data_IF_768269635773
#
_entry.id   IF_768269635773
#
_cell.length_a   1.000
_cell.length_b   1.000
_cell.length_c   1.000
_cell.angle_alpha   90.00
_cell.angle_beta   90.00
_cell.angle_gamma   90.00
#
_symmetry.space_group_name_H-M   'P 1'
#
loop_
_entity.id
_entity.type
_entity.pdbx_description
1 polymer ?
#
# COMPACT_ATOMS: atom_id res chain seq x y z
N UNK A 1 -21.08 2.96 11.96
CA UNK A 1 -20.18 3.85 11.85
C UNK A 1 -18.94 3.09 13.66
N UNK A 2 -17.83 2.65 13.81
CA UNK A 2 -17.46 2.38 14.96
C UNK A 2 -17.25 3.45 15.82
N UNK A 3 -17.36 3.16 16.72
CA UNK A 3 -17.70 4.69 18.00
C UNK A 3 -16.37 5.13 17.92
N UNK A 4 -15.80 6.50 18.60
CA UNK A 4 -14.66 7.33 18.67
C UNK A 4 -14.18 6.73 19.47
N UNK A 5 -14.40 6.11 20.75
CA UNK A 5 -13.49 5.48 21.78
C UNK A 5 -13.17 4.18 21.46
N UNK A 6 -13.81 3.71 20.84
CA UNK A 6 -13.38 2.50 19.99
C UNK A 6 -12.41 2.50 19.00
N UNK A 7 -12.05 3.77 18.04
CA UNK A 7 -11.78 3.94 16.85
C UNK A 7 -10.03 4.75 17.44
N UNK A 8 -10.34 5.32 18.50
CA UNK A 8 -8.48 5.97 19.46
C UNK A 8 -8.21 4.86 20.25
N UNK A 9 -9.04 3.78 20.90
CA UNK A 9 -8.48 2.90 21.96
C UNK A 9 -9.25 1.70 21.39
N UNK A 10 -8.65 0.98 20.40
CA UNK A 10 -9.14 -0.25 19.70
C UNK A 10 -9.15 -1.57 20.57
N UNK A 11 -9.96 -2.21 21.79
CA UNK A 11 -10.35 -3.48 22.05
C UNK A 11 -8.97 -4.39 21.75
N UNK A 12 -8.32 -4.67 22.70
CA UNK A 12 -7.38 -5.85 22.74
C UNK A 12 -8.02 -6.83 21.61
N UNK A 13 -7.05 -7.21 20.64
CA UNK A 13 -8.31 -8.24 19.68
C UNK A 13 -7.95 -9.85 20.56
N UNK A 14 -8.98 -10.24 20.35
CA UNK A 14 -10.00 -11.74 21.02
C UNK A 14 -9.77 -12.49 19.49
N UNK A 15 -8.59 -13.66 19.44
CA UNK A 15 -8.35 -14.41 18.41
C UNK A 15 -9.85 -15.59 18.31
N UNK A 16 -10.29 -15.29 16.59
CA UNK A 16 -11.48 -16.38 16.78
C UNK A 16 -11.24 -17.88 16.51
N UNK A 17 -11.80 -18.61 17.54
CA UNK A 17 -11.45 -20.24 17.01
C UNK A 17 -11.23 -20.38 15.41
N UNK A 18 -11.25 -19.52 14.63
CA UNK A 18 -11.26 -19.99 13.00
C UNK A 18 -9.34 -19.25 12.77
N UNK A 19 -8.99 -18.38 14.18
CA UNK A 19 -7.34 -17.91 13.62
C UNK A 19 -6.47 -19.09 13.23
N UNK A 20 -5.59 -18.25 12.58
CA UNK A 20 -4.37 -19.71 11.54
C UNK A 20 -3.92 -20.33 12.42
N UNK A 21 -3.62 -21.48 12.99
CA UNK A 21 -2.61 -22.24 13.47
C UNK A 21 -1.89 -23.42 12.78
N UNK A 22 -0.47 -23.21 12.50
CA UNK A 22 0.20 -23.70 11.24
C UNK A 22 -0.06 -25.58 12.32
N UNK A 23 -0.26 -25.48 13.23
CA UNK A 23 -0.01 -27.30 13.70
C UNK A 23 -1.99 -27.70 13.80
N UNK A 24 -2.97 -26.72 13.47
CA UNK A 24 -4.66 -27.43 13.31
C UNK A 24 -4.40 -27.52 11.50
N UNK A 25 -3.88 -26.96 10.62
CA UNK A 25 -3.77 -26.53 9.16
C UNK A 25 -3.70 -27.43 8.10
N UNK A 26 -2.39 -28.27 8.15
CA UNK A 26 -2.23 -29.57 7.45
C UNK A 26 -2.40 -30.44 6.89
N UNK A 27 -3.79 -30.83 7.19
CA UNK A 27 -4.57 -31.93 6.54
C UNK A 27 -3.79 -32.16 5.08
N UNK A 28 -3.68 -33.36 5.02
CA UNK A 28 -3.15 -34.23 3.30
C UNK A 28 -5.07 -32.69 2.61
N UNK A 29 -4.62 -32.32 1.65
CA UNK A 29 -5.85 -31.93 1.06
C UNK A 29 -5.88 -32.67 -0.56
N UNK A 30 -7.05 -33.18 -0.92
CA UNK A 30 -6.82 -33.48 -2.45
C UNK A 30 -6.90 -32.02 -3.18
N UNK A 31 -6.27 -32.03 -4.44
CA UNK A 31 -6.74 -30.54 -4.90
C UNK A 31 -8.05 -30.80 -5.82
N UNK A 32 -8.51 -29.56 -5.24
CA UNK A 32 -9.64 -29.73 -6.52
C UNK A 32 -9.54 -29.26 -7.97
N UNK A 33 -10.17 -29.43 -9.15
CA UNK A 33 -10.01 -29.13 -10.39
C UNK A 33 -9.37 -27.70 -10.61
N UNK A 34 -9.06 -27.84 -12.01
CA UNK A 34 -8.01 -26.79 -12.41
C UNK A 34 -8.20 -25.41 -12.21
N UNK A 35 -7.59 -24.98 -10.47
CA UNK A 35 -7.82 -23.21 -10.72
C UNK A 35 -6.30 -22.24 -11.63
N UNK A 36 -7.27 -21.37 -12.18
CA UNK A 36 -6.32 -19.79 -12.82
C UNK A 36 -5.37 -19.62 -12.15
N UNK A 37 -5.61 -19.39 -11.08
CA UNK A 37 -4.07 -18.69 -10.53
C UNK A 37 -3.16 -19.61 -9.78
N UNK A 38 -3.25 -21.26 -10.36
CA UNK A 38 -2.62 -21.85 -9.53
C UNK A 38 -1.17 -21.96 -10.93
N UNK A 39 -0.72 -20.74 -11.19
CA UNK A 39 0.32 -20.64 -12.08
C UNK A 39 1.93 -20.58 -11.68
N UNK A 40 3.07 -20.93 -12.53
CA UNK A 40 4.35 -21.09 -11.64
C UNK A 40 4.71 -21.76 -10.78
N UNK A 41 5.85 -21.22 -9.82
CA UNK A 41 6.37 -22.18 -8.77
C UNK A 41 5.27 -22.61 -7.89
N UNK A 42 5.16 -23.28 -7.08
CA UNK A 42 4.41 -23.68 -5.78
C UNK A 42 5.62 -23.37 -4.67
N UNK A 43 4.69 -22.40 -3.86
CA UNK A 43 5.97 -22.01 -2.60
C UNK A 43 5.33 -22.67 -1.47
N UNK A 44 6.29 -23.76 -0.99
CA UNK A 44 5.12 -24.62 0.20
C UNK A 44 4.82 -23.78 1.82
N UNK A 45 4.25 -24.14 2.38
CA UNK A 45 4.31 -23.54 3.93
C UNK A 45 5.35 -23.97 4.85
N UNK A 46 5.38 -23.81 5.59
CA UNK A 46 7.11 -23.55 6.47
C UNK A 46 6.13 -23.46 7.81
N UNK A 47 6.20 -25.00 8.38
CA UNK A 47 6.09 -25.02 10.02
C UNK A 47 7.33 -25.86 10.50
N UNK A 48 7.76 -24.97 11.81
CA UNK A 48 6.97 -23.84 12.34
C UNK A 48 7.32 -22.60 11.53
N UNK A 49 6.46 -21.77 11.75
CA UNK A 49 6.78 -20.30 11.18
C UNK A 49 8.10 -19.43 11.07
N UNK A 50 8.91 -19.13 10.65
CA UNK A 50 9.69 -18.55 10.89
C UNK A 50 10.19 -17.07 10.78
N UNK A 51 10.18 -15.93 11.44
CA UNK A 51 10.24 -14.63 11.11
C UNK A 51 11.66 -14.55 10.06
N UNK A 52 11.16 -13.68 9.32
CA UNK A 52 11.93 -13.51 7.98
C UNK A 52 11.52 -12.58 7.76
N UNK A 53 12.17 -11.00 7.22
CA UNK A 53 11.98 -9.81 7.28
C UNK A 53 11.85 -9.63 5.51
N UNK A 54 10.94 -9.28 5.07
CA UNK A 54 11.84 -8.37 3.24
C UNK A 54 12.46 -7.37 3.18
N UNK A 55 13.40 -7.31 2.39
CA UNK A 55 14.39 -6.11 2.23
C UNK A 55 13.29 -5.07 2.11
N UNK A 56 11.98 -4.78 1.85
CA UNK A 56 11.19 -3.78 1.25
C UNK A 56 11.11 -3.08 3.36
N UNK A 57 11.37 -4.14 4.15
CA UNK A 57 10.66 -3.55 5.41
C UNK A 57 11.57 -2.60 5.78
N UNK A 58 12.78 -2.81 5.34
CA UNK A 58 14.29 -1.42 6.31
C UNK A 58 14.08 -0.39 5.19
N UNK A 59 13.21 -0.35 3.96
CA UNK A 59 12.81 0.87 3.62
C UNK A 59 12.32 1.80 4.43
N UNK A 60 11.42 1.64 5.50
CA UNK A 60 11.61 2.51 6.49
C UNK A 60 12.64 2.79 7.72
N UNK A 61 12.88 3.88 8.08
CA UNK A 61 14.59 3.59 8.54
C UNK A 61 14.03 4.30 10.06
N UNK A 62 14.54 4.50 11.18
CA UNK A 62 14.34 5.26 12.36
C UNK A 62 13.88 7.09 11.82
N UNK A 63 14.79 7.91 11.56
CA UNK A 63 14.34 8.56 10.94
C UNK A 63 13.16 9.16 10.24
N UNK A 64 13.08 8.26 9.59
CA UNK A 64 11.25 8.18 8.65
C UNK A 64 10.34 8.20 9.37
N UNK A 65 10.59 7.24 10.84
CA UNK A 65 10.02 6.94 11.56
C UNK A 65 9.71 8.18 12.27
N UNK A 66 10.42 9.38 12.80
CA UNK A 66 10.96 10.39 13.64
C UNK A 66 9.90 11.14 12.70
N UNK A 67 10.19 11.60 11.26
CA UNK A 67 9.79 12.35 10.73
C UNK A 67 7.99 12.14 10.60
N UNK A 68 7.55 11.19 10.87
CA UNK A 68 6.17 10.66 10.20
C UNK A 68 5.21 11.30 11.81
N UNK A 69 6.03 11.11 12.84
CA UNK A 69 5.69 11.41 14.34
C UNK A 69 5.74 13.20 14.38
N UNK A 70 6.43 13.95 13.67
CA UNK A 70 6.40 15.34 13.97
C UNK A 70 5.88 15.81 13.11
N UNK A 71 5.23 15.03 11.49
CA UNK A 71 4.19 15.33 10.52
C UNK A 71 2.85 15.15 11.46
N UNK A 72 2.81 14.10 12.07
CA UNK A 72 1.71 13.63 12.98
C UNK A 72 0.92 14.25 14.29
N UNK A 73 2.57 14.56 14.63
CA UNK A 73 1.94 16.21 15.32
C UNK A 73 1.97 17.41 15.24
N UNK A 74 0.15 17.56 14.60
CA UNK A 74 -0.36 18.50 15.46
C UNK A 74 -1.53 18.42 15.90
N UNK A 75 -1.16 17.13 17.05
CA UNK A 75 -2.12 16.92 17.90
C UNK A 75 -3.39 16.42 17.79
N UNK A 76 -3.37 15.56 16.76
CA UNK A 76 -4.29 15.27 15.84
C UNK A 76 -5.03 13.68 16.74
N UNK A 77 -4.25 12.96 17.57
CA UNK A 77 -4.32 11.92 18.66
C UNK A 77 -5.29 12.79 19.87
N UNK A 78 -4.40 13.90 20.23
CA UNK A 78 -4.74 14.71 21.44
C UNK A 78 -6.09 15.41 21.01
N UNK A 79 -6.40 16.16 20.24
CA UNK A 79 -7.66 16.64 20.14
C UNK A 79 -8.74 15.53 19.46
N UNK A 80 -8.62 14.21 19.46
CA UNK A 80 -9.30 12.97 18.94
C UNK A 80 -9.34 12.87 20.17
N UNK A 81 -8.95 12.52 20.81
CA UNK A 81 -8.83 12.81 22.74
C UNK A 81 -10.03 13.62 23.36
N UNK A 82 -9.74 14.50 23.03
CA UNK A 82 -10.40 15.93 23.42
C UNK A 82 -11.67 16.35 22.81
N UNK A 83 -12.05 15.84 21.59
CA UNK A 83 -12.80 15.32 20.58
C UNK A 83 -13.17 16.70 20.49
N UNK A 84 -12.27 17.57 19.84
CA UNK A 84 -12.17 18.77 19.15
C UNK A 84 -11.90 18.62 17.45
N UNK A 85 -11.79 17.40 17.14
CA UNK A 85 -11.35 16.82 15.50
C UNK A 85 -12.22 17.94 14.34
N UNK A 86 -12.10 18.27 13.89
CA UNK A 86 -12.24 18.90 12.45
C UNK A 86 -12.82 17.70 11.55
N UNK A 87 -13.76 17.96 10.72
CA UNK A 87 -14.52 16.95 9.96
C UNK A 87 -13.62 16.33 8.87
N UNK A 88 -12.42 17.06 8.83
CA UNK A 88 -11.08 16.42 7.95
C UNK A 88 -10.22 15.86 8.50
N UNK A 89 -10.05 16.26 9.74
CA UNK A 89 -8.61 15.33 10.77
C UNK A 89 -9.19 14.44 11.03
N UNK A 90 -11.01 14.21 11.16
CA UNK A 90 -11.50 12.73 11.47
C UNK A 90 -11.19 12.05 10.43
N UNK A 91 -11.71 12.24 9.00
CA UNK A 91 -11.32 11.86 7.71
C UNK A 91 -10.30 11.22 7.52
N UNK A 92 -9.33 12.16 8.31
CA UNK A 92 -8.04 11.69 8.02
C UNK A 92 -6.97 10.86 8.69
N UNK A 93 -7.61 10.50 10.24
CA UNK A 93 -7.67 9.86 11.39
C UNK A 93 -7.95 8.49 10.67
N UNK A 94 -9.28 8.29 10.43
CA UNK A 94 -9.80 7.45 9.76
C UNK A 94 -9.01 6.47 9.01
N UNK A 95 -8.60 7.34 7.87
CA UNK A 95 -8.07 6.51 6.89
C UNK A 95 -6.93 6.03 7.31
N UNK A 96 -6.12 7.05 8.27
CA UNK A 96 -4.90 6.84 8.86
C UNK A 96 -5.01 5.29 9.49
N UNK A 97 -5.95 5.37 10.51
CA UNK A 97 -6.11 4.26 11.29
C UNK A 97 -6.75 3.07 10.06
N UNK A 98 -7.86 3.31 9.11
CA UNK A 98 -8.01 1.96 8.22
C UNK A 98 -7.01 1.20 7.60
N UNK A 99 -6.13 1.89 7.45
CA UNK A 99 -4.78 1.71 6.63
C UNK A 99 -3.75 0.85 8.13
N UNK A 100 -4.18 1.26 9.38
CA UNK A 100 -3.51 0.99 10.33
C UNK A 100 -4.22 0.09 11.11
N UNK A 101 -5.41 -0.90 10.93
CA UNK A 101 -5.91 -1.75 11.23
C UNK A 101 -5.33 -2.65 11.66
N UNK A 102 -4.15 -3.22 12.47
CA UNK A 102 -3.37 -4.05 12.08
C UNK A 102 -3.53 -5.22 12.75
N UNK A 103 -4.89 -5.87 12.13
CA UNK A 103 -5.15 -7.36 12.39
C UNK A 103 -5.19 -7.67 11.09
N UNK A 104 -4.64 -6.72 10.36
CA UNK A 104 -5.35 -6.95 8.55
C UNK A 104 -4.45 -6.47 7.64
N UNK A 105 -3.92 -7.30 6.40
CA UNK A 105 -3.59 -6.58 5.62
C UNK A 105 -4.43 -6.30 4.19
N UNK A 106 -4.79 -5.16 4.05
CA UNK A 106 -5.48 -4.81 2.81
C UNK A 106 -5.43 -3.46 1.73
N UNK A 107 -4.65 -3.86 0.73
CA UNK A 107 -4.61 -2.33 0.30
C UNK A 107 -5.68 -2.11 -0.71
N UNK A 108 -6.01 -1.33 -0.56
CA UNK A 108 -6.95 -0.48 -1.71
C UNK A 108 -6.12 0.38 -3.15
N UNK A 109 -5.90 -0.03 -4.19
CA UNK A 109 -4.58 0.36 -5.17
C UNK A 109 -5.51 2.02 -4.86
N UNK A 110 -4.78 2.85 -5.01
CA UNK A 110 -5.14 4.27 -4.99
C UNK A 110 -5.79 4.77 -6.48
N UNK A 111 -7.11 4.51 -6.48
CA UNK A 111 -7.78 4.74 -8.09
C UNK A 111 -8.33 5.91 -8.09
N UNK A 112 -7.79 7.13 -8.76
CA UNK A 112 -8.67 8.39 -9.35
C UNK A 112 -10.07 8.02 -9.22
N UNK A 113 -10.43 9.11 -8.58
CA UNK A 113 -11.85 8.85 -9.05
C UNK A 113 -12.09 9.88 -10.80
N UNK A 114 -13.36 9.18 -11.42
CA UNK A 114 -13.04 9.91 -13.14
C UNK A 114 -13.01 11.45 -12.59
N UNK A 115 -13.32 12.17 -11.86
CA UNK A 115 -13.73 13.31 -11.86
C UNK A 115 -11.89 13.97 -11.29
N UNK A 116 -11.94 13.43 -10.50
CA UNK A 116 -10.34 13.73 -9.59
C UNK A 116 -9.15 13.08 -10.91
N UNK A 117 -9.29 12.02 -11.45
CA UNK A 117 -8.55 12.12 -13.18
C UNK A 117 -8.47 13.27 -13.91
N UNK A 118 -9.97 13.67 -14.32
CA UNK A 118 -10.12 14.62 -14.97
C UNK A 118 -9.53 16.29 -14.56
N UNK A 119 -9.44 15.76 -13.52
CA UNK A 119 -9.28 17.50 -12.97
C UNK A 119 -7.74 17.76 -12.95
N UNK A 120 -6.64 16.01 -12.63
CA UNK A 120 -5.47 16.47 -13.07
C UNK A 120 -5.32 15.89 -14.22
N UNK A 121 -5.51 15.67 -15.13
CA UNK A 121 -5.50 15.93 -16.30
C UNK A 121 -5.72 17.17 -16.92
N UNK A 122 -6.79 18.06 -16.68
CA UNK A 122 -6.85 19.56 -16.78
C UNK A 122 -5.57 20.15 -16.26
N UNK A 123 -5.63 20.24 -15.14
CA UNK A 123 -4.08 20.56 -14.37
C UNK A 123 -2.95 20.50 -15.22
N UNK A 124 -2.32 19.25 -15.45
CA UNK A 124 -1.39 19.32 -15.83
C UNK A 124 -0.97 19.18 -17.23
N UNK A 125 -1.82 18.69 -17.96
CA UNK A 125 -2.58 18.55 -19.72
C UNK A 125 -2.52 20.22 -20.11
N UNK A 126 -3.35 20.33 -19.53
CA UNK A 126 -3.41 21.90 -19.74
C UNK A 126 -2.15 22.91 -19.60
N UNK A 127 -1.86 22.92 -18.46
CA UNK A 127 -0.44 23.34 -18.40
C UNK A 127 0.82 22.85 -19.31
N UNK A 128 0.56 21.52 -19.69
CA UNK A 128 1.89 21.42 -20.40
C UNK A 128 1.65 21.89 -21.64
N UNK A 129 0.76 22.05 -22.62
CA UNK A 129 -0.18 22.27 -23.72
C UNK A 129 0.10 23.76 -23.69
N UNK A 130 -0.33 24.55 -22.65
CA UNK A 130 -0.43 26.09 -22.53
C UNK A 130 1.35 26.53 -22.87
N UNK A 131 2.23 25.51 -22.34
CA UNK A 131 3.61 26.23 -22.56
C UNK A 131 4.42 25.82 -23.53
N UNK A 132 3.95 24.35 -23.91
CA UNK A 132 4.57 24.75 -25.74
C UNK A 132 4.26 25.31 -26.70
N UNK A 133 2.86 25.14 -26.52
CA UNK A 133 2.08 26.23 -28.13
C UNK A 133 2.73 27.92 -27.29
N UNK A 134 2.32 28.26 -26.31
CA UNK A 134 2.98 29.77 -25.72
C UNK A 134 4.66 29.83 -25.80
N UNK A 135 5.09 29.08 -25.82
CA UNK A 135 6.30 29.00 -26.20
C UNK A 135 6.83 29.30 -27.06
N UNK A 136 5.71 28.45 -28.05
CA UNK A 136 5.97 28.19 -29.45
C UNK A 136 5.57 29.84 -30.24
N UNK A 137 4.59 30.54 -29.91
CA UNK A 137 4.33 31.86 -30.11
C UNK A 137 5.06 33.13 -29.75
N UNK A 138 5.88 33.02 -28.41
CA UNK A 138 6.56 33.75 -27.93
C UNK A 138 8.27 33.54 -28.71
N UNK A 139 8.53 32.44 -29.16
CA UNK A 139 9.27 32.19 -30.18
C UNK A 139 9.28 33.24 -31.38
N UNK A 140 7.83 32.46 -31.97
CA UNK A 140 7.36 33.40 -33.41
C UNK A 140 7.70 34.43 -33.26
N UNK A 141 7.16 35.52 -32.26
CA UNK A 141 6.95 36.68 -32.11
C UNK A 141 8.26 37.45 -32.03
N UNK A 142 9.53 36.43 -31.15
CA UNK A 142 10.42 37.13 -30.93
C UNK A 142 11.42 37.02 -32.44
N UNK A 143 11.42 35.66 -33.24
CA UNK A 143 11.68 36.08 -34.94
C UNK A 143 10.87 37.45 -35.64
N UNK A 144 9.59 37.25 -35.29
CA UNK A 144 9.13 38.74 -36.04
C UNK A 144 10.11 40.07 -35.49
N UNK A 145 10.26 40.56 -34.20
CA UNK A 145 10.88 41.80 -34.08
C UNK A 145 12.26 41.53 -34.53
N UNK A 146 13.11 40.50 -35.20
CA UNK A 146 14.27 40.51 -35.98
C UNK A 146 13.93 40.11 -37.78
N UNK A 147 12.76 40.30 -37.88
CA UNK A 147 12.25 40.50 -39.48
C UNK A 147 11.57 41.92 -39.76
N UNK A 148 11.80 42.50 -40.95
CA UNK A 148 11.63 43.60 -41.52
C UNK A 148 10.24 43.59 -41.91
N UNK A 149 9.48 41.96 -41.78
CA UNK A 149 8.17 41.57 -42.36
C UNK A 149 7.02 42.27 -41.55
N UNK A 150 6.03 42.94 -41.42
CA UNK A 150 4.62 43.76 -40.45
C UNK A 150 3.85 42.96 -40.00
N UNK A 151 3.94 42.77 -38.69
CA UNK A 151 3.10 41.94 -37.99
C UNK A 151 1.55 41.86 -38.61
N UNK A 152 1.48 40.28 -38.69
CA UNK A 152 0.01 40.27 -39.08
C UNK A 152 -0.89 39.98 -37.81
N UNK A 153 -1.86 40.60 -37.29
CA UNK A 153 -2.58 40.46 -36.15
C UNK A 153 -3.52 39.29 -36.68
N UNK A 154 -3.95 38.79 -37.78
CA UNK A 154 -4.65 37.76 -37.80
C UNK A 154 -3.71 36.50 -37.51
N UNK A 155 -2.87 35.59 -37.47
CA UNK A 155 -1.90 34.83 -36.47
C UNK A 155 -2.03 34.74 -35.61
N UNK A 156 -1.73 35.86 -34.73
CA UNK A 156 -1.96 36.33 -33.64
C UNK A 156 -3.36 36.03 -32.60
N UNK A 157 -4.09 36.19 -33.44
CA UNK A 157 -5.12 36.16 -33.16
C UNK A 157 -5.74 34.33 -33.11
N UNK A 158 -5.67 33.59 -34.29
CA UNK A 158 -5.44 32.27 -34.63
C UNK A 158 -4.60 31.48 -33.39
N UNK A 159 -3.37 32.54 -33.36
CA UNK A 159 -2.46 31.34 -32.06
C UNK A 159 -3.27 31.70 -30.63
N UNK A 160 -4.05 32.45 -30.16
CA UNK A 160 -4.61 33.08 -29.12
C UNK A 160 -5.80 32.05 -29.05
N UNK A 161 -6.73 31.94 -29.98
CA UNK A 161 -7.88 31.00 -29.76
C UNK A 161 -7.56 29.38 -29.80
N UNK A 162 -5.90 29.29 -30.47
CA UNK A 162 -5.52 27.55 -30.40
C UNK A 162 -5.18 27.41 -28.62
N UNK A 163 -4.50 28.63 -28.03
CA UNK A 163 -4.04 28.05 -26.65
C UNK A 163 -5.17 28.70 -25.90
N UNK A 164 -6.32 28.98 -25.98
CA UNK A 164 -7.51 29.41 -25.33
C UNK A 164 -7.99 28.37 -24.35
N UNK A 165 -8.37 27.32 -25.11
CA UNK A 165 -9.10 25.75 -24.65
C UNK A 165 -8.09 25.46 -23.49
N UNK A 166 -6.84 25.32 -23.63
CA UNK A 166 -5.80 24.56 -23.16
C UNK A 166 -5.45 25.42 -21.82
N UNK A 167 -5.49 27.09 -21.77
CA UNK A 167 -5.27 27.75 -20.61
C UNK A 167 -6.60 27.99 -19.67
N UNK A 168 -7.90 27.66 -20.41
CA UNK A 168 -8.79 27.40 -19.50
C UNK A 168 -8.61 26.52 -19.14
N UNK A 169 -8.84 24.94 -19.23
CA UNK A 169 -8.78 24.02 -18.94
C UNK A 169 -7.36 24.13 -17.54
N UNK A 170 -6.87 24.66 -18.14
CA UNK A 170 -5.74 24.73 -16.78
C UNK A 170 -6.08 25.47 -15.77
N UNK A 171 -6.40 26.82 -15.89
CA UNK A 171 -7.57 27.87 -14.59
C UNK A 171 -8.37 26.83 -14.03
N UNK A 172 -8.89 26.25 -14.70
CA UNK A 172 -10.38 25.17 -13.80
C UNK A 172 -9.53 24.47 -12.95
N UNK A 173 -8.51 23.54 -13.55
CA UNK A 173 -7.71 22.56 -12.58
C UNK A 173 -6.97 23.13 -11.42
N UNK A 174 -6.29 24.10 -11.68
CA UNK A 174 -5.66 25.57 -10.97
C UNK A 174 -7.00 25.81 -9.43
N UNK A 175 -8.25 26.62 -10.05
CA UNK A 175 -9.19 26.72 -9.26
C UNK A 175 -9.27 25.38 -8.81
N UNK A 176 -10.05 24.56 -8.94
CA UNK A 176 -10.32 23.05 -8.24
C UNK A 176 -9.08 22.88 -7.45
N UNK A 177 -8.49 23.44 -7.67
CA UNK A 177 -6.96 22.62 -6.45
C UNK A 177 -6.78 23.63 -5.20
N UNK A 178 -7.39 25.23 -5.79
CA UNK A 178 -7.32 26.04 -5.14
C UNK A 178 -8.55 26.14 -3.87
N UNK A 179 -10.01 25.72 -4.34
CA UNK A 179 -10.94 25.76 -3.38
C UNK A 179 -11.29 24.20 -2.81
N UNK A 180 -10.82 23.22 -3.60
CA UNK A 180 -10.91 21.67 -2.57
C UNK A 180 -9.99 21.22 -3.15
N UNK A 181 -8.49 21.29 -2.35
CA UNK A 181 -7.75 20.35 -2.94
C UNK A 181 -8.23 18.53 -2.85
N UNK A 182 -9.00 18.02 -2.38
CA UNK A 182 -9.50 16.83 -1.75
C UNK A 182 -10.02 16.31 -3.25
N UNK A 183 -10.83 17.11 -3.81
CA UNK A 183 -11.40 17.33 -5.21
C UNK A 183 -10.04 16.48 -6.28
N UNK A 184 -8.97 16.94 -6.46
CA UNK A 184 -8.02 16.63 -7.05
C UNK A 184 -7.10 15.69 -6.80
N UNK A 185 -7.69 14.89 -5.05
CA UNK A 185 -6.39 13.36 -5.07
C UNK A 185 -7.65 12.66 -4.23
N UNK A 186 -8.88 12.92 -4.35
CA UNK A 186 -10.36 12.18 -4.69
C UNK A 186 -10.33 10.66 -5.19
N UNK A 187 -9.89 9.96 -4.06
CA UNK A 187 -9.52 8.76 -4.80
C UNK A 187 -11.30 7.89 -4.28
N UNK A 188 -11.50 6.57 -4.83
CA UNK A 188 -12.23 5.48 -4.60
C UNK A 188 -12.16 4.56 -3.43
N UNK A 189 -12.69 4.19 -2.33
CA UNK A 189 -12.58 3.89 -1.25
C UNK A 189 -13.06 2.04 -2.03
N UNK A 190 -11.58 1.43 -2.36
CA UNK A 190 -12.27 -0.23 -2.75
C UNK A 190 -10.78 -0.86 -2.02
N UNK A 191 -11.13 -1.57 -1.13
CA UNK A 191 -10.28 -2.69 -1.03
C UNK A 191 -10.60 -3.28 -1.98
N UNK A 192 -9.38 -4.31 -2.21
CA UNK A 192 -9.62 -5.46 -3.64
C UNK A 192 -9.50 -6.92 -2.54
N UNK A 193 -8.65 -6.87 -1.69
CA UNK A 193 -9.06 -8.24 -0.67
C UNK A 193 -8.49 -7.57 0.65
N UNK A 194 -8.42 -8.50 1.39
CA UNK A 194 -8.11 -8.42 2.95
C UNK A 194 -8.17 -9.71 3.91
N UNK A 195 -6.78 -9.81 4.69
CA UNK A 195 -6.48 -10.96 5.38
C UNK A 195 -6.61 -10.08 6.95
N UNK A 196 -7.05 -11.31 7.65
CA UNK A 196 -7.37 -10.93 8.64
C UNK A 196 -6.96 -12.09 9.85
N UNK A 197 -6.27 -11.84 10.67
CA UNK A 197 -5.03 -12.33 11.73
C UNK A 197 -6.02 -12.93 13.01
N UNK A 198 -6.98 -12.15 13.12
CA UNK A 198 -7.61 -11.99 14.30
C UNK A 198 -8.81 -13.25 13.87
N UNK A 199 -9.21 -13.33 12.37
CA UNK A 199 -10.36 -14.49 12.34
C UNK A 199 -9.39 -15.78 11.31
N UNK A 200 -8.59 -15.82 10.81
CA UNK A 200 -7.98 -16.39 10.06
C UNK A 200 -7.98 -16.59 8.35
N UNK A 201 -8.82 -15.24 8.60
CA UNK A 201 -10.08 -15.13 6.90
C UNK A 201 -9.12 -14.10 5.99
N UNK A 202 -8.98 -15.17 4.57
CA UNK A 202 -8.50 -14.20 3.38
C UNK A 202 -10.05 -13.71 3.09
N UNK A 203 -10.65 -12.76 2.32
CA UNK A 203 -11.42 -12.25 1.90
C UNK A 203 -11.37 -11.41 0.63
N UNK A 204 -11.94 -11.91 -0.55
CA UNK A 204 -12.12 -10.79 -1.83
C UNK A 204 -13.18 -10.32 -2.13
N UNK A 205 -12.35 -8.94 -2.30
CA UNK A 205 -13.83 -7.90 -2.31
C UNK A 205 -13.73 -7.56 -4.34
N UNK A 206 -14.91 -7.25 -4.50
CA UNK A 206 -15.43 -6.90 -5.57
C UNK A 206 -14.56 -5.45 -6.11
N UNK A 207 -14.06 -5.53 -7.61
CA UNK A 207 -13.20 -4.19 -7.63
C UNK A 207 -14.06 -2.98 -7.80
N UNK A 208 -15.31 -3.04 -8.31
CA UNK A 208 -16.15 -1.56 -8.67
C UNK A 208 -17.38 -1.87 -7.63
N UNK A 209 -17.68 -2.33 -6.66
CA UNK A 209 -18.83 -2.20 -5.88
C UNK A 209 -18.01 -2.44 -4.28
N UNK A 210 -18.36 -0.71 -3.90
CA UNK A 210 -17.92 -0.76 -2.75
C UNK A 210 -18.42 -1.88 -1.76
N UNK A 211 -17.53 -2.38 -0.69
CA UNK A 211 -17.76 -3.88 0.38
C UNK A 211 -18.10 -4.81 -0.16
N UNK A 212 -18.57 -5.03 -1.31
CA UNK A 212 -19.21 -6.48 -1.61
C UNK A 212 -17.64 -7.44 -1.61
N UNK A 213 -18.13 -8.61 -1.01
CA UNK A 213 -17.47 -10.16 -0.90
C UNK A 213 -17.87 -10.76 -1.68
N UNK A 214 -16.79 -10.90 -3.07
CA UNK A 214 -16.87 -12.13 -3.61
C UNK A 214 -16.24 -13.74 -3.14
N UNK A 215 -15.14 -13.36 -2.80
CA UNK A 215 -14.81 -15.06 -1.84
C UNK A 215 -14.25 -14.75 -1.03
N UNK A 216 -14.44 -15.57 0.28
CA UNK A 216 -13.70 -15.61 1.63
C UNK A 216 -13.62 -17.26 1.76
N UNK A 217 -12.62 -17.43 2.35
CA UNK A 217 -12.23 -19.01 3.03
C UNK A 217 -11.07 -18.65 3.77
N UNK A 218 -10.81 -19.92 4.79
CA UNK A 218 -9.27 -19.51 5.86
C UNK A 218 -8.10 -19.72 5.32
N UNK A 219 -7.31 -18.81 5.72
CA UNK A 219 -5.67 -18.93 4.91
C UNK A 219 -5.27 -19.73 5.22
N UNK A 220 -5.25 -21.21 5.89
CA UNK A 220 -5.01 -22.17 5.75
C UNK A 220 -5.32 -22.91 4.67
N UNK A 221 -6.73 -22.88 3.40
CA UNK A 221 -6.92 -22.98 2.28
C UNK A 221 -6.37 -22.02 1.23
N UNK A 222 -5.89 -21.14 1.34
CA UNK A 222 -5.03 -20.82 0.57
C UNK A 222 -3.74 -21.24 0.20
N UNK A 223 -3.25 -21.02 -1.16
CA UNK A 223 -1.73 -22.19 -1.50
C UNK A 223 -0.96 -20.73 -1.87
N UNK A 224 0.30 -19.99 -1.93
CA UNK A 224 1.03 -19.03 -2.50
C UNK A 224 2.01 -20.01 -3.74
N UNK A 225 1.73 -19.20 -5.13
CA UNK A 225 2.49 -19.48 -6.01
C UNK A 225 3.19 -18.41 -6.44
N UNK A 226 4.54 -18.38 -7.35
CA UNK A 226 5.77 -17.50 -7.42
C UNK A 226 5.01 -17.34 -9.22
N UNK A 227 4.34 -16.33 -9.61
CA UNK A 227 4.38 -16.22 -11.13
C UNK A 227 5.65 -15.28 -12.03
N UNK A 228 5.86 -15.95 -12.98
CA UNK A 228 7.12 -15.02 -13.60
C UNK A 228 6.93 -14.94 -14.81
N UNK A 229 6.44 -12.84 -14.74
CA UNK A 229 6.35 -12.70 -15.79
C UNK A 229 7.21 -11.91 -17.00
N UNK A 230 7.81 -12.09 -18.20
CA UNK A 230 9.06 -11.53 -19.23
C UNK A 230 8.40 -10.00 -18.91
N UNK A 231 9.51 -9.26 -18.66
CA UNK A 231 9.61 -7.70 -19.02
C UNK A 231 10.01 -7.68 -20.48
N UNK A 232 9.23 -6.44 -20.89
CA UNK A 232 9.97 -5.75 -22.24
C UNK A 232 11.26 -6.05 -22.35
N UNK A 233 12.46 -5.98 -21.45
CA UNK A 233 13.74 -5.78 -21.33
C UNK A 233 14.67 -7.33 -21.50
N UNK A 234 13.27 -8.24 -21.45
CA UNK A 234 14.09 -9.92 -21.16
C UNK A 234 14.33 -10.23 -19.42
N UNK A 235 14.02 -9.38 -18.95
CA UNK A 235 14.69 -9.50 -17.18
C UNK A 235 12.75 -10.58 -16.97
N UNK A 236 13.10 -11.21 -15.97
CA UNK A 236 11.90 -11.85 -14.97
C UNK A 236 11.45 -11.25 -14.07
N UNK A 237 10.22 -10.61 -13.88
CA UNK A 237 9.32 -10.22 -13.19
C UNK A 237 8.78 -11.24 -11.81
N UNK A 238 9.12 -11.28 -10.79
CA UNK A 238 8.56 -12.23 -9.87
C UNK A 238 7.27 -12.03 -9.41
N UNK A 239 6.40 -12.31 -9.34
CA UNK A 239 4.71 -11.56 -8.07
C UNK A 239 4.59 -13.07 -7.60
N UNK A 240 3.85 -13.10 -6.53
CA UNK A 240 3.29 -13.71 -5.19
C UNK A 240 1.91 -13.77 -6.01
N UNK A 241 0.77 -14.93 -5.96
CA UNK A 241 -0.37 -15.32 -6.01
C UNK A 241 -1.07 -16.37 -5.07
N UNK A 242 -1.73 -15.60 -4.23
CA UNK A 242 -2.60 -16.44 -3.27
C UNK A 242 -3.41 -17.52 -4.09
N UNK A 243 -3.44 -18.49 -3.97
CA UNK A 243 -4.64 -19.09 -5.04
C UNK A 243 -5.23 -20.10 -3.79
N UNK A 244 -6.85 -19.95 -4.47
CA UNK A 244 -7.96 -21.40 -3.74
C UNK A 244 -7.52 -22.84 -4.10
N UNK A 245 -7.13 -23.77 -2.73
CA UNK A 245 -6.48 -24.66 -3.28
C UNK A 245 -7.61 -25.65 -3.52
N UNK A 246 -8.80 -25.19 -3.50
CA UNK A 246 -10.38 -26.15 -4.28
C UNK A 246 -10.36 -25.31 -5.41
N UNK A 247 -11.26 -24.34 -5.30
CA UNK A 247 -12.05 -23.14 -6.02
C UNK A 247 -11.43 -22.28 -6.87
N UNK A 248 -11.74 -21.89 -8.47
CA UNK A 248 -10.99 -21.16 -9.67
C UNK A 248 -11.36 -19.65 -9.08
N UNK A 249 -10.36 -19.60 -7.91
CA UNK A 249 -10.21 -18.05 -7.66
C UNK A 249 -8.82 -17.97 -6.57
N UNK A 250 -8.46 -16.37 -6.47
CA UNK A 250 -7.37 -16.35 -6.04
C UNK A 250 -6.63 -14.56 -6.07
N UNK A 251 -6.28 -14.36 -5.39
CA UNK A 251 -5.61 -12.67 -5.07
C UNK A 251 -4.09 -12.49 -5.91
N UNK A 252 -3.95 -11.37 -6.56
CA UNK A 252 -2.62 -11.58 -7.14
C UNK A 252 -2.43 -10.44 -5.85
N UNK A 253 -0.61 -10.52 -5.53
CA UNK A 253 -0.24 -9.67 -4.71
C UNK A 253 0.64 -8.76 -4.42
N UNK A 254 0.91 -8.66 -6.34
CA UNK A 254 1.72 -7.32 -6.61
C UNK A 254 1.50 -6.23 -6.40
N UNK A 255 -0.19 -5.82 -5.91
CA UNK A 255 -0.39 -4.70 -5.20
C UNK A 255 0.32 -4.13 -3.52
N UNK A 256 0.45 -5.14 -3.08
CA UNK A 256 1.14 -5.14 -1.30
C UNK A 256 2.86 -5.78 -1.56
N UNK A 257 2.77 -6.83 -2.20
CA UNK A 257 4.39 -7.45 -2.34
C UNK A 257 5.20 -6.57 -3.66
N UNK A 258 5.68 -5.65 -3.60
CA UNK A 258 6.10 -5.19 -4.68
C UNK A 258 7.05 -6.29 -5.40
N UNK A 259 6.76 -6.30 -6.96
CA UNK A 259 7.06 -7.61 -7.85
C UNK A 259 8.55 -7.47 -7.59
N UNK A 260 9.36 -8.20 -7.48
CA UNK A 260 10.56 -8.60 -7.73
C UNK A 260 11.41 -8.89 -8.66
N UNK A 261 12.67 -8.39 -8.95
CA UNK A 261 13.42 -9.60 -10.18
C UNK A 261 14.26 -11.09 -9.58
N UNK A 262 14.16 -10.36 -8.15
CA UNK A 262 14.61 -11.63 -7.38
C UNK A 262 13.34 -12.38 -6.72
N UNK A 263 13.33 -13.77 -7.12
CA UNK A 263 12.44 -14.71 -6.81
C UNK A 263 12.60 -14.81 -4.68
N UNK A 264 13.64 -14.61 -4.49
CA UNK A 264 13.96 -14.91 -2.95
C UNK A 264 13.36 -13.76 -2.00
N UNK A 265 12.86 -12.77 -2.42
CA UNK A 265 12.16 -11.38 -2.22
C UNK A 265 11.08 -11.72 -1.93
N UNK A 266 10.29 -12.49 -3.28
CA UNK A 266 9.14 -12.84 -3.21
C UNK A 266 8.56 -13.71 -2.17
N UNK A 267 9.88 -14.99 -2.07
CA UNK A 267 9.46 -16.02 -1.48
C UNK A 267 9.47 -15.26 0.13
N UNK A 268 10.46 -14.52 0.84
CA UNK A 268 10.34 -13.84 1.74
C UNK A 268 9.41 -13.19 2.56
N UNK A 269 8.88 -12.63 1.29
CA UNK A 269 6.98 -12.09 1.48
C UNK A 269 6.20 -13.20 1.67
N UNK A 270 6.17 -14.06 1.59
CA UNK A 270 5.48 -15.66 1.85
C UNK A 270 5.81 -16.10 3.04
N UNK A 271 7.10 -16.05 3.37
CA UNK A 271 7.19 -15.97 5.00
C UNK A 271 6.91 -15.46 5.86
N UNK A 272 6.63 -13.98 5.78
CA UNK A 272 6.50 -13.10 6.45
C UNK A 272 4.94 -12.81 6.41
N UNK A 273 4.59 -13.28 5.33
CA UNK A 273 2.72 -13.67 5.23
C UNK A 273 2.37 -14.25 6.21
N UNK A 274 3.09 -15.65 6.32
CA UNK A 274 2.81 -16.85 6.94
C UNK A 274 3.11 -16.83 8.58
N UNK A 275 4.01 -16.21 8.67
CA UNK A 275 4.15 -15.54 10.12
C UNK A 275 3.45 -14.23 10.43
N UNK A 276 2.75 -13.70 9.83
CA UNK A 276 1.73 -12.50 10.40
C UNK A 276 0.35 -13.30 10.44
N UNK A 277 0.16 -14.48 9.68
CA UNK A 277 -1.35 -14.91 9.65
C UNK A 277 -1.12 -15.94 10.63
N UNK A 278 0.71 -16.20 11.61
CA UNK A 278 0.25 -17.46 12.65
C UNK A 278 -0.13 -16.72 14.27
N UNK A 279 -0.67 -17.13 14.87
CA UNK A 279 -1.35 -16.70 15.98
C UNK A 279 -0.53 -16.84 17.11
N UNK A 280 -0.19 -18.14 16.96
CA UNK A 280 0.91 -19.05 18.00
C UNK A 280 2.04 -18.12 18.35
N UNK A 281 2.53 -17.15 17.34
CA UNK A 281 4.23 -16.72 17.27
C UNK A 281 3.63 -14.69 17.30
N UNK A 282 4.41 -14.30 18.15
CA UNK A 282 3.97 -12.53 18.11
C UNK A 282 4.16 -12.17 16.60
N UNK A 283 3.63 -10.90 16.62
CA UNK A 283 3.72 -10.07 15.08
C UNK A 283 5.23 -9.83 14.91
N UNK A 284 5.84 -10.20 13.79
CA UNK A 284 6.88 -9.57 13.37
C UNK A 284 7.30 -8.33 13.94
N UNK A 285 8.81 -8.47 14.41
CA UNK A 285 9.22 -7.23 15.19
C UNK A 285 9.87 -6.19 13.68
N UNK A 286 9.38 -5.56 13.16
CA UNK A 286 9.79 -4.31 12.29
C UNK A 286 8.74 -2.99 12.53
N UNK A 287 9.20 -2.14 11.34
CA UNK A 287 8.99 -0.57 11.72
C UNK A 287 7.65 -0.70 11.81
N UNK A 288 6.81 -1.27 10.83
CA UNK A 288 5.51 -1.27 10.38
C UNK A 288 4.50 -1.50 11.63
N UNK A 289 5.04 -3.12 12.34
CA UNK A 289 3.72 -3.28 13.14
C UNK A 289 4.14 -2.41 14.73
N UNK A 290 5.28 -1.75 14.68
CA UNK A 290 5.64 -1.27 16.06
C UNK A 290 4.51 -0.51 16.50
N UNK A 291 3.41 0.54 16.16
CA UNK A 291 2.36 1.33 16.72
C UNK A 291 1.54 -0.03 17.18
N UNK A 292 1.14 -0.54 16.70
CA UNK A 292 0.42 -1.86 16.99
C UNK A 292 0.40 -3.35 17.98
N UNK A 293 1.59 -3.34 18.07
CA UNK A 293 2.34 -4.54 18.67
C UNK A 293 1.21 -4.56 19.98
N UNK A 294 1.28 -3.60 20.48
CA UNK A 294 0.55 -3.62 22.40
C UNK A 294 -1.09 -4.13 21.65
N UNK A 295 -1.69 -4.54 20.68
CA UNK A 295 -3.46 -4.50 20.58
C UNK A 295 -2.87 -5.60 20.14
N UNK A 296 -2.58 -6.54 19.19
CA UNK A 296 -2.30 -8.54 19.31
C UNK A 296 -2.06 -8.81 20.87
N UNK A 297 -2.79 -9.58 21.29
CA UNK A 297 -2.46 -10.37 22.17
C UNK A 297 -1.54 -11.41 22.67
N UNK A 298 -0.79 -11.95 21.56
CA UNK A 298 0.12 -13.13 21.98
C UNK A 298 1.33 -12.29 22.14
N UNK A 299 1.22 -10.81 20.98
CA UNK A 299 2.53 -10.25 20.74
C UNK A 299 2.54 -8.66 21.97
N UNK A 300 1.76 -8.84 22.57
CA UNK A 300 1.29 -7.49 24.02
C UNK A 300 2.32 -8.71 25.00
N UNK A 301 1.72 -10.02 25.35
CA UNK A 301 2.11 -11.25 26.33
C UNK A 301 4.01 -11.18 25.75
N UNK A 302 4.55 -11.20 25.15
CA UNK A 302 5.59 -11.35 24.47
C UNK A 302 6.64 -10.18 24.98
N UNK A 303 6.20 -9.16 23.92
CA UNK A 303 6.70 -8.04 24.58
C UNK A 303 7.08 -7.76 26.60
N UNK A 304 5.74 -8.10 26.99
CA UNK A 304 5.71 -7.99 28.16
C UNK A 304 6.89 -8.81 28.94
N UNK A 305 6.87 -10.02 28.27
CA UNK A 305 7.65 -10.96 29.10
C UNK A 305 9.59 -11.19 28.54
N UNK A 306 9.69 -10.34 27.66
CA UNK A 306 10.73 -9.61 27.33
C UNK A 306 11.01 -8.28 27.60
N UNK A 307 10.00 -7.22 28.17
CA UNK A 307 10.77 -5.70 28.36
C UNK A 307 10.59 -5.39 27.36
N UNK A 308 10.41 -5.69 26.05
CA UNK A 308 10.85 -4.96 25.02
C UNK A 308 10.21 -3.60 25.07
N UNK A 309 11.23 -2.33 24.40
CA UNK A 309 10.30 -1.35 24.45
C UNK A 309 9.54 -0.77 23.25
N UNK A 310 8.49 0.24 23.88
CA UNK A 310 7.46 0.48 22.77
C UNK A 310 7.82 1.05 21.75
N UNK A 311 8.76 1.97 21.67
CA UNK A 311 9.44 2.94 20.86
C UNK A 311 10.93 1.99 20.06
N UNK A 312 10.91 0.88 20.27
CA UNK A 312 12.30 0.29 20.07
C UNK A 312 12.82 0.44 18.51
N UNK A 313 12.12 0.67 17.35
CA UNK A 313 12.97 0.84 15.82
C UNK A 313 13.06 2.47 15.60
N UNK A 314 11.83 3.29 16.30
CA UNK A 314 11.74 4.88 16.33
C UNK A 314 13.16 5.39 17.58
N UNK A 315 13.38 5.16 18.56
CA UNK A 315 14.32 5.18 19.25
C UNK A 315 15.88 4.61 18.60
N UNK A 316 16.08 3.58 17.95
CA UNK A 316 16.97 3.13 17.79
C UNK A 316 18.19 4.10 16.29
N UNK A 317 19.53 4.11 17.11
CA UNK A 317 20.57 4.35 16.10
C UNK A 317 20.39 3.76 14.45
N UNK A 318 21.14 4.76 13.47
CA UNK A 318 21.36 4.17 12.62
C UNK A 318 22.48 2.93 12.42
N UNK A 319 23.20 2.95 13.00
CA UNK A 319 24.62 2.29 12.84
C UNK A 319 23.74 1.35 13.82
N UNK A 320 22.89 0.78 14.37
CA UNK A 320 22.56 -0.20 15.19
C UNK A 320 21.37 -1.19 14.16
N UNK A 321 20.56 0.14 13.41
CA UNK A 321 19.73 -0.41 12.36
C UNK A 321 20.27 -0.71 11.47
N UNK A 322 21.50 -0.24 10.70
CA UNK A 322 22.28 -1.00 9.68
C UNK A 322 23.01 -2.14 10.37
N UNK A 323 23.09 -2.60 11.04
CA UNK A 323 23.56 -3.93 11.29
C UNK A 323 22.63 -4.91 11.55
N UNK A 324 21.39 -4.83 11.87
CA UNK A 324 20.41 -5.45 11.50
C UNK A 324 19.47 -5.75 10.63
N UNK A 325 19.98 -4.78 9.22
CA UNK A 325 19.63 -4.86 8.20
C UNK A 325 20.38 -5.69 7.69
N UNK A 326 21.28 -5.83 7.62
CA UNK A 326 23.38 -6.38 7.07
C UNK A 326 22.40 -7.98 8.31
N UNK A 327 22.33 -8.29 9.17
CA UNK A 327 21.86 -9.96 9.54
C UNK A 327 21.23 -10.36 8.63
N UNK A 328 19.42 -9.36 9.11
CA UNK A 328 18.59 -9.63 8.14
C UNK A 328 18.96 -10.36 6.60
N UNK A 329 19.49 -9.21 6.26
CA UNK A 329 20.28 -9.76 4.48
C UNK A 329 20.79 -10.86 4.65
N UNK A 330 21.67 -11.45 5.31
CA UNK A 330 22.74 -12.63 5.76
C UNK A 330 21.43 -13.34 5.95
N UNK A 331 20.44 -13.70 6.78
CA UNK A 331 19.63 -14.97 6.79
C UNK A 331 18.86 -15.24 5.71
N UNK A 332 18.40 -14.21 5.20
CA UNK A 332 17.90 -13.89 3.86
C UNK A 332 18.67 -15.26 3.01
N UNK A 333 19.76 -14.53 2.58
CA UNK A 333 20.92 -15.39 1.58
C UNK A 333 20.86 -17.03 2.49
N UNK A 334 21.24 -16.86 3.14
CA UNK A 334 21.87 -18.45 4.01
C UNK A 334 20.27 -19.29 3.93
N UNK A 335 18.90 -18.80 3.82
CA UNK A 335 17.98 -19.60 3.36
C UNK A 335 17.82 -19.59 1.97
N UNK A 336 17.60 -18.85 1.18
CA UNK A 336 17.11 -19.36 -0.35
C UNK A 336 18.32 -19.34 -1.09
N UNK A 337 19.64 -19.29 -1.03
CA UNK A 337 21.21 -19.51 -1.65
C UNK A 337 21.86 -20.84 -1.17
N UNK A 338 20.42 -21.95 -0.77
CA UNK A 338 21.16 -23.35 -0.84
C UNK A 338 21.43 -24.28 -2.02
#
# INVERSE_FOLDING_TARGET
MMDLDTFINPPVAEYKSTAYRPDKGLLQREQGPKNSYRKGQYLARIVPTVEVLPRDTFNVTPETLREYERDDEPGIKEKAAAGTLTKEEFKILQQLLSVAQFAHIGISPLRYNKLSYTLNLMYGGGRFVTFLFGGGLLFLFILTLFSDEPYNSDDALFALIMISPSFLCWMIGFLAKKLNPELLYSTKDYRAWYLCRESGLVTQYHQKKKNLVLHEAPFSEMECYLHSTPLPSGLLRYNLVLAHYKDDWGIDMSDFYKPSELWQECAASWDSMQYFMDVTQPLSDDPSHEEFRHLDPTTAEYDKKTNRPKHYWRDMDMETFEKLKRENDTKLRKRYNR
#
